data_IF_502489004583
#
_entry.id   IF_502489004583
#
_cell.length_a   1.000
_cell.length_b   1.000
_cell.length_c   1.000
_cell.angle_alpha   90.00
_cell.angle_beta   90.00
_cell.angle_gamma   90.00
#
_symmetry.space_group_name_H-M   'P 1'
#
loop_
_entity.id
_entity.type
_entity.pdbx_description
1 polymer ?
#
# COMPACT_ATOMS: atom_id res chain seq x y z
N UNK A 1 -2.78 7.81 -3.82
CA UNK A 1 -1.56 7.40 -4.82
C UNK A 1 -1.48 8.53 -5.63
N UNK A 2 -0.48 8.07 -6.44
CA UNK A 2 0.23 9.16 -7.76
C UNK A 2 1.03 7.70 -8.63
N UNK A 3 0.99 8.67 -9.11
CA UNK A 3 1.73 8.49 -10.95
C UNK A 3 2.42 9.09 -11.59
N UNK A 4 3.58 9.10 -12.41
CA UNK A 4 4.25 9.91 -13.13
C UNK A 4 4.32 9.05 -13.97
N UNK A 5 3.29 9.92 -15.40
CA UNK A 5 3.19 9.33 -16.98
C UNK A 5 3.71 10.28 -17.72
N UNK A 6 4.82 9.78 -19.03
CA UNK A 6 5.51 10.26 -19.31
C UNK A 6 6.44 11.64 -18.75
N UNK A 7 7.44 11.02 -17.71
CA UNK A 7 7.74 12.41 -16.78
C UNK A 7 6.79 13.61 -16.55
N UNK A 8 5.72 13.34 -16.15
CA UNK A 8 4.69 14.30 -15.68
C UNK A 8 3.76 13.48 -14.52
N UNK A 9 4.02 14.33 -13.41
CA UNK A 9 3.11 13.92 -12.32
C UNK A 9 1.16 14.01 -12.89
N UNK A 10 0.63 12.50 -13.22
CA UNK A 10 -0.78 12.45 -13.47
C UNK A 10 -1.69 12.98 -12.09
N UNK A 11 -2.28 14.03 -12.97
CA UNK A 11 -3.75 14.76 -11.94
C UNK A 11 -5.03 14.77 -12.38
N UNK A 12 -4.85 14.10 -13.38
CA UNK A 12 -6.62 13.75 -13.61
C UNK A 12 -7.10 15.31 -14.05
N UNK A 13 -8.45 15.04 -14.23
CA UNK A 13 -9.54 16.45 -14.45
C UNK A 13 -9.34 17.16 -13.46
N UNK A 14 -9.78 16.42 -11.84
CA UNK A 14 -10.35 17.68 -10.96
C UNK A 14 -9.10 17.55 -9.77
N UNK A 15 -7.83 16.94 -10.44
CA UNK A 15 -6.57 16.76 -9.91
C UNK A 15 -6.73 15.93 -8.60
N UNK A 16 -8.14 14.94 -8.34
CA UNK A 16 -8.02 14.00 -7.63
C UNK A 16 -7.89 12.73 -8.35
N UNK A 17 -6.97 12.39 -9.29
CA UNK A 17 -6.73 10.77 -9.35
C UNK A 17 -6.20 10.40 -8.81
N UNK A 18 -6.07 8.75 -9.27
CA UNK A 18 -4.92 7.52 -8.50
C UNK A 18 -5.35 7.64 -6.91
N UNK A 19 -6.44 7.66 -6.82
CA UNK A 19 -7.21 7.57 -5.32
C UNK A 19 -7.58 6.01 -5.08
N UNK A 20 -6.18 5.61 -5.73
CA UNK A 20 -6.29 3.49 -5.15
C UNK A 20 -6.49 3.07 -4.49
N UNK A 21 -6.56 3.92 -3.02
CA UNK A 21 -6.96 3.17 -1.62
C UNK A 21 -8.23 3.33 -1.73
N UNK A 22 -9.05 3.74 -2.54
CA UNK A 22 -10.15 3.60 -2.54
C UNK A 22 -11.06 2.87 -3.85
N UNK A 23 -10.47 1.95 -4.33
CA UNK A 23 -10.84 1.52 -5.34
C UNK A 23 -10.86 0.01 -4.53
N UNK A 24 -12.27 -0.13 -4.83
CA UNK A 24 -13.23 -1.97 -4.05
C UNK A 24 -12.14 -2.69 -4.50
N UNK A 25 -11.39 -3.72 -3.59
CA UNK A 25 -10.71 -5.13 -3.84
C UNK A 25 -12.01 -5.84 -3.28
N UNK A 26 -12.68 -5.79 -2.07
CA UNK A 26 -14.10 -6.58 -1.79
C UNK A 26 -15.08 -6.09 -1.83
N UNK A 27 -15.79 -5.85 -2.57
CA UNK A 27 -17.52 -5.73 -2.26
C UNK A 27 -18.06 -5.97 -1.39
N UNK A 28 -17.49 -6.94 -0.88
CA UNK A 28 -18.40 -7.59 0.93
C UNK A 28 -17.45 -7.32 2.13
N UNK A 29 -16.24 -6.42 1.60
CA UNK A 29 -15.54 -6.06 3.08
C UNK A 29 -16.17 -4.31 3.69
N UNK A 30 -15.57 -4.25 4.43
CA UNK A 30 -15.70 -3.06 5.87
C UNK A 30 -16.02 -2.04 4.99
N UNK A 31 -17.01 -1.03 5.57
CA UNK A 31 -17.53 0.33 5.35
C UNK A 31 -16.25 1.25 5.51
N UNK A 32 -15.51 1.51 4.38
CA UNK A 32 -14.40 2.47 4.15
C UNK A 32 -14.87 4.07 4.75
N UNK A 33 -14.35 5.03 5.08
CA UNK A 33 -14.52 6.34 5.47
C UNK A 33 -14.98 7.07 4.65
N UNK A 34 -14.81 6.40 3.09
CA UNK A 34 -15.29 7.18 1.57
C UNK A 34 -16.53 6.96 1.76
N UNK A 35 -17.14 6.00 2.33
CA UNK A 35 -18.80 5.81 2.24
C UNK A 35 -18.99 4.50 1.54
N UNK A 36 -17.90 3.86 0.60
CA UNK A 36 -18.24 2.91 -0.06
C UNK A 36 -17.72 1.26 0.91
N UNK A 37 -17.85 -0.05 0.26
CA UNK A 37 -17.66 -0.73 0.99
C UNK A 37 -16.44 -1.72 0.29
N UNK A 38 -15.26 -2.07 1.40
CA UNK A 38 -13.94 -2.96 0.64
C UNK A 38 -13.05 -2.32 -0.45
N UNK A 39 -13.31 -0.98 0.26
CA UNK A 39 -11.86 -0.05 -0.55
C UNK A 39 -10.23 -0.84 -0.10
N UNK A 40 -9.50 -0.91 -0.57
CA UNK A 40 -8.40 -1.02 -0.50
C UNK A 40 -8.06 -0.48 0.82
N UNK A 41 -7.88 0.75 1.04
CA UNK A 41 -7.29 1.45 2.57
C UNK A 41 -8.46 0.70 3.21
N UNK A 42 -9.10 0.48 3.36
CA UNK A 42 -10.18 0.07 4.26
C UNK A 42 -9.77 -1.58 4.83
N UNK A 43 -8.94 -2.29 3.76
CA UNK A 43 -8.81 -3.72 3.83
C UNK A 43 -7.06 -3.82 4.20
N UNK A 44 -6.18 -3.02 4.07
CA UNK A 44 -4.73 -3.11 3.74
C UNK A 44 -4.22 -1.98 4.31
N UNK A 45 -4.42 -1.18 5.13
CA UNK A 45 -3.85 -0.07 5.81
C UNK A 45 -3.44 -0.50 6.89
N UNK A 46 -2.50 0.33 7.31
CA UNK A 46 -1.91 0.31 9.14
C UNK A 46 -3.07 0.55 9.81
N UNK A 47 -3.89 1.61 9.85
CA UNK A 47 -5.24 1.55 10.18
C UNK A 47 -6.24 0.17 10.34
N UNK A 48 -6.41 -0.26 9.03
CA UNK A 48 -7.40 -1.10 9.18
C UNK A 48 -6.84 -2.27 9.56
N UNK A 49 -5.83 -2.81 9.31
CA UNK A 49 -4.82 -3.64 10.41
C UNK A 49 -5.04 -3.71 11.84
N UNK A 50 -4.65 -2.50 12.40
CA UNK A 50 -4.77 -1.97 13.85
C UNK A 50 -6.18 -2.54 14.33
N UNK A 51 -7.10 -1.95 13.76
CA UNK A 51 -8.51 -2.12 13.71
C UNK A 51 -9.04 -3.49 13.90
N UNK A 52 -8.61 -4.65 12.65
CA UNK A 52 -8.50 -5.78 12.87
C UNK A 52 -8.19 -6.65 14.47
N UNK A 53 -6.68 -6.16 14.60
CA UNK A 53 -6.42 -6.68 15.77
C UNK A 53 -6.91 -6.51 17.33
N UNK A 54 -7.99 -5.31 16.95
CA UNK A 54 -8.50 -4.61 18.51
C UNK A 54 -10.43 -5.34 18.50
N UNK A 55 -10.25 -5.64 16.92
CA UNK A 55 -11.66 -6.69 16.76
C UNK A 55 -12.01 -7.98 17.61
N UNK A 56 -10.62 -8.57 17.29
CA UNK A 56 -9.80 -9.88 17.49
C UNK A 56 -9.78 -9.65 19.04
N UNK A 57 -8.88 -9.00 19.80
CA UNK A 57 -8.98 -8.96 21.31
C UNK A 57 -10.59 -8.94 21.75
N UNK A 58 -11.32 -8.13 21.05
CA UNK A 58 -12.69 -7.92 21.92
C UNK A 58 -13.53 -9.42 21.65
N UNK A 59 -13.06 -10.31 21.25
CA UNK A 59 -13.83 -11.58 20.75
C UNK A 59 -13.17 -12.74 21.70
N UNK A 60 -13.68 -14.08 21.55
CA UNK A 60 -13.09 -14.73 23.10
C UNK A 60 -11.90 -15.56 22.01
N UNK A 61 -11.71 -14.91 20.81
CA UNK A 61 -10.50 -15.72 20.26
C UNK A 61 -9.06 -15.46 21.32
N UNK A 62 -8.08 -17.27 20.96
CA UNK A 62 -6.56 -16.84 21.73
C UNK A 62 -5.94 -16.01 21.01
N UNK A 63 -5.29 -14.98 21.48
CA UNK A 63 -4.65 -13.82 20.61
C UNK A 63 -3.58 -13.46 22.02
N UNK A 64 -2.44 -13.49 21.55
CA UNK A 64 -0.97 -12.57 22.04
C UNK A 64 -1.36 -11.28 22.04
N UNK A 65 -2.14 -10.72 21.47
CA UNK A 65 -2.35 -8.99 21.39
C UNK A 65 -3.28 -8.90 22.66
N UNK A 66 -4.00 -9.78 23.23
CA UNK A 66 -4.21 -9.23 24.49
C UNK A 66 -4.06 -8.64 25.42
N UNK A 67 -2.62 -8.73 25.18
CA UNK A 67 -1.32 -7.92 26.53
C UNK A 67 -1.51 -6.71 26.05
N UNK A 68 -1.50 -6.29 24.98
CA UNK A 68 -1.59 -4.86 24.40
C UNK A 68 -2.35 -4.02 25.12
N UNK A 69 -2.28 -2.79 25.77
CA UNK A 69 -3.05 -1.46 25.91
C UNK A 69 -3.97 -0.80 24.96
N UNK A 70 -2.36 -0.57 23.85
CA UNK A 70 -3.02 0.06 22.81
C UNK A 70 -2.30 -0.98 21.34
N UNK A 71 -3.14 -1.02 20.63
CA UNK A 71 -3.19 -1.97 19.29
C UNK A 71 -3.09 -1.20 18.04
N UNK A 72 -1.55 -1.23 17.74
CA UNK A 72 -1.25 -0.24 16.04
C UNK A 72 -0.95 -1.46 15.13
N UNK A 73 -0.72 -1.15 14.52
CA UNK A 73 -0.16 -2.54 12.71
C UNK A 73 1.10 -3.07 13.55
N UNK A 74 2.19 -2.47 14.00
CA UNK A 74 3.01 -2.26 14.75
C UNK A 74 3.00 -4.00 15.78
N UNK A 75 1.82 -3.73 16.70
CA UNK A 75 2.18 -4.85 17.61
C UNK A 75 1.53 -5.94 16.82
N UNK A 76 0.49 -6.33 16.10
CA UNK A 76 -0.16 -7.13 14.82
C UNK A 76 1.00 -7.59 13.72
N UNK A 77 2.06 -6.92 13.62
CA UNK A 77 2.80 -7.41 12.58
C UNK A 77 3.86 -8.13 14.12
N UNK A 78 4.41 -7.61 14.77
CA UNK A 78 5.45 -8.19 15.92
C UNK A 78 4.73 -9.76 16.42
N UNK A 79 3.46 -9.67 16.57
CA UNK A 79 2.89 -11.39 17.34
C UNK A 79 2.28 -12.11 16.48
N UNK A 80 2.25 -11.41 14.75
CA UNK A 80 2.38 -12.36 14.17
C UNK A 80 3.66 -13.32 13.75
N UNK A 81 4.95 -12.32 13.54
CA UNK A 81 6.58 -12.60 13.43
C UNK A 81 6.49 -13.62 14.87
N UNK A 82 6.30 -13.61 15.95
CA UNK A 82 6.02 -13.90 16.97
C UNK A 82 5.58 -15.65 16.87
N UNK A 83 4.63 -15.54 16.27
CA UNK A 83 4.22 -16.93 15.71
C UNK A 83 2.11 -17.23 16.45
N UNK A 84 1.82 -15.90 16.58
CA UNK A 84 0.24 -15.68 16.96
C UNK A 84 -0.58 -16.12 15.16
N UNK A 85 -1.69 -17.20 15.25
CA UNK A 85 -1.95 -17.23 14.37
C UNK A 85 -2.86 -16.69 13.74
N UNK A 86 -3.61 -15.76 15.15
CA UNK A 86 -4.88 -14.38 14.49
C UNK A 86 -4.10 -13.68 13.73
N UNK A 87 -2.70 -12.64 14.62
CA UNK A 87 -2.11 -11.60 14.03
C UNK A 87 -1.43 -12.00 12.48
N UNK A 88 -1.10 -13.32 12.43
CA UNK A 88 -0.59 -13.94 10.76
C UNK A 88 -1.98 -14.03 9.92
N UNK A 89 -2.99 -14.89 10.36
CA UNK A 89 -4.60 -14.65 9.40
C UNK A 89 -4.57 -12.81 8.86
N UNK A 90 -4.28 -11.97 10.16
CA UNK A 90 -4.76 -10.47 9.59
C UNK A 90 -3.88 -9.83 8.93
N UNK A 91 -2.33 -10.36 9.02
CA UNK A 91 -1.01 -9.75 8.36
C UNK A 91 -1.50 -10.40 6.74
N UNK A 92 -1.81 -11.32 6.60
CA UNK A 92 -2.50 -12.34 5.38
C UNK A 92 -2.83 -11.97 5.16
N UNK A 93 -3.88 -11.59 4.93
CA UNK A 93 -4.90 -10.84 4.67
C UNK A 93 -5.07 -9.41 3.90
N UNK A 94 -4.53 -8.60 4.88
CA UNK A 94 -4.49 -7.28 4.77
C UNK A 94 -3.22 -6.99 3.72
N UNK A 95 -2.02 -7.93 3.22
CA UNK A 95 -1.38 -7.91 2.34
C UNK A 95 -1.55 -8.96 1.07
N UNK A 96 -1.99 -9.57 1.20
CA UNK A 96 -3.42 -9.95 0.41
C UNK A 96 -4.06 -8.87 -0.56
N UNK A 97 -4.29 -8.09 0.10
CA UNK A 97 -6.09 -7.33 -0.71
C UNK A 97 -4.52 -5.96 -1.53
N UNK A 98 -3.39 -5.62 -0.19
CA UNK A 98 -2.46 -5.12 -0.76
C UNK A 98 -2.15 -5.21 -2.26
N UNK A 99 -1.47 -7.01 -2.41
CA UNK A 99 -1.31 -7.15 -3.80
C UNK A 99 -2.21 -7.33 -4.83
N UNK A 100 -3.81 -7.57 -4.51
CA UNK A 100 -4.70 -7.21 -5.81
C UNK A 100 -5.04 -5.90 -5.90
N UNK A 101 -4.70 -4.95 -4.82
CA UNK A 101 -4.50 -3.92 -4.81
C UNK A 101 -3.62 -3.00 -6.26
N UNK A 102 -2.29 -3.67 -6.13
CA UNK A 102 -1.40 -3.63 -6.96
C UNK A 102 -1.87 -4.22 -7.72
N UNK A 103 -1.99 -5.28 -8.15
CA UNK A 103 -2.35 -6.28 -9.66
C UNK A 103 -3.48 -5.08 -9.93
N UNK A 104 -4.58 -4.34 -9.75
CA UNK A 104 -5.27 -4.05 -10.41
C UNK A 104 -4.49 -2.87 -10.86
N UNK A 105 -3.78 -1.92 -10.12
CA UNK A 105 -2.68 -0.54 -10.52
C UNK A 105 -1.82 -1.22 -11.85
N UNK A 106 -1.03 -2.48 -11.92
CA UNK A 106 -0.19 -2.41 -13.09
C UNK A 106 -1.35 -3.46 -14.40
N UNK A 107 -2.36 -3.88 -13.89
CA UNK A 107 -3.36 -4.23 -15.04
C UNK A 107 -3.91 -2.97 -15.99
N UNK A 108 -3.88 -1.92 -15.16
CA UNK A 108 -4.43 -0.41 -15.37
C UNK A 108 -3.37 0.26 -16.15
N UNK A 109 -2.19 0.73 -15.58
CA UNK A 109 -1.54 1.73 -16.16
C UNK A 109 -0.30 0.67 -16.89
N UNK A 110 0.14 -0.62 -16.86
CA UNK A 110 1.33 -0.69 -17.51
C UNK A 110 2.37 -0.44 -16.83
N UNK A 111 2.63 0.07 -15.47
CA UNK A 111 3.68 0.60 -14.73
C UNK A 111 5.31 -0.05 -15.36
N UNK A 112 6.31 0.41 -15.19
CA UNK A 112 7.19 0.11 -15.22
C UNK A 112 8.27 -0.23 -13.73
N UNK A 113 7.41 0.58 -12.81
CA UNK A 113 7.92 0.48 -11.43
C UNK A 113 6.44 0.34 -10.52
N UNK A 114 5.97 -0.11 -9.14
CA UNK A 114 5.19 0.33 -8.45
C UNK A 114 6.08 0.58 -6.96
N UNK A 115 6.01 1.74 -6.38
CA UNK A 115 6.89 2.68 -5.30
C UNK A 115 5.58 1.95 -3.95
N UNK A 116 5.99 1.48 -2.90
CA UNK A 116 5.21 1.43 -2.07
C UNK A 116 5.66 1.95 -0.68
N UNK A 117 5.06 2.86 0.13
CA UNK A 117 5.72 3.52 0.91
C UNK A 117 4.32 3.53 2.24
N UNK A 118 4.89 4.15 3.24
CA UNK A 118 4.29 4.57 4.83
C UNK A 118 4.60 3.27 5.77
N UNK A 119 3.40 3.45 6.85
CA UNK A 119 4.06 2.43 7.77
C UNK A 119 3.99 1.05 7.40
N UNK A 120 3.37 0.82 6.81
CA UNK A 120 3.16 -0.94 6.46
C UNK A 120 4.27 -1.23 6.03
N UNK A 121 4.79 -0.99 5.05
CA UNK A 121 6.31 -1.05 4.13
C UNK A 121 7.58 -1.06 5.19
N UNK A 122 7.41 -0.80 5.85
CA UNK A 122 8.55 -0.72 6.74
C UNK A 122 8.59 -2.46 7.53
N UNK A 123 7.58 -3.18 7.29
CA UNK A 123 7.28 -4.42 7.97
C UNK A 123 8.60 -5.14 6.89
N UNK A 124 9.00 -4.70 6.16
CA UNK A 124 10.33 -5.61 5.21
C UNK A 124 9.63 -6.06 4.23
N UNK A 125 10.59 -7.73 4.09
CA UNK A 125 10.14 -8.59 3.41
C UNK A 125 9.00 -8.91 3.11
N UNK A 126 8.40 -9.24 3.94
CA UNK A 126 7.41 -9.86 4.23
C UNK A 126 6.07 -9.29 3.11
N UNK A 127 6.07 -7.58 3.54
CA UNK A 127 5.12 -7.27 2.69
C UNK A 127 5.39 -7.71 0.87
N UNK A 128 6.47 -7.02 1.12
CA UNK A 128 7.10 -7.27 -0.86
C UNK A 128 7.09 -8.52 -1.22
N UNK A 129 7.40 -9.75 -0.53
CA UNK A 129 7.53 -10.59 -0.71
C UNK A 129 5.83 -11.12 -1.28
N UNK A 130 4.78 -11.01 -0.15
CA UNK A 130 3.60 -11.74 -0.38
C UNK A 130 3.11 -10.83 -1.17
N UNK A 131 3.12 -8.95 -1.58
CA UNK A 131 2.23 -8.67 -2.77
C UNK A 131 2.86 -9.12 -4.11
N UNK A 132 4.19 -9.24 -4.34
CA UNK A 132 5.03 -9.93 -5.60
C UNK A 132 4.28 -11.15 -5.95
N UNK A 133 4.01 -11.66 -4.63
CA UNK A 133 3.12 -13.58 -4.91
C UNK A 133 1.96 -13.07 -5.45
N UNK A 134 1.18 -12.26 -4.77
CA UNK A 134 -0.22 -12.18 -5.16
C UNK A 134 -0.27 -11.41 -7.27
N UNK A 135 0.90 -10.63 -7.09
CA UNK A 135 0.98 -9.70 -8.76
C UNK A 135 0.91 -11.12 -9.39
N UNK A 136 2.36 -11.85 -9.58
CA UNK A 136 2.54 -13.01 -10.10
C UNK A 136 1.29 -14.11 -10.40
N UNK A 137 0.15 -14.22 -9.63
CA UNK A 137 -0.84 -14.90 -9.52
C UNK A 137 -2.08 -14.13 -9.93
N UNK A 138 -1.81 -12.86 -10.60
CA UNK A 138 -3.35 -12.37 -10.64
C UNK A 138 -2.86 -11.67 -12.06
N UNK A 139 -2.01 -10.74 -12.21
CA UNK A 139 -1.59 -10.20 -13.30
C UNK A 139 -1.19 -11.19 -14.76
N UNK A 140 -0.83 -10.85 -15.71
CA UNK A 140 -0.07 -10.99 -16.67
C UNK A 140 1.17 -11.77 -17.31
N UNK A 141 1.72 -12.23 -17.02
CA UNK A 141 3.20 -12.61 -16.25
C UNK A 141 4.12 -11.64 -17.33
N UNK A 142 3.84 -11.45 -18.67
CA UNK A 142 4.71 -10.16 -19.43
C UNK A 142 4.68 -8.92 -18.36
N UNK A 143 3.71 -8.74 -17.92
CA UNK A 143 3.35 -6.95 -16.87
C UNK A 143 3.95 -7.14 -15.51
N UNK A 144 4.17 -8.72 -14.98
CA UNK A 144 4.36 -8.81 -13.83
C UNK A 144 5.79 -8.73 -13.93
N UNK A 145 6.51 -9.61 -15.11
CA UNK A 145 7.96 -9.68 -14.92
C UNK A 145 8.39 -8.33 -15.40
N UNK A 146 7.81 -7.05 -16.20
CA UNK A 146 7.95 -6.30 -16.26
C UNK A 146 7.97 -4.77 -15.29
N UNK A 147 7.42 -5.15 -13.79
CA UNK A 147 6.99 -4.13 -12.66
C UNK A 147 8.14 -4.64 -12.23
N UNK A 148 8.71 -3.48 -11.92
CA UNK A 148 9.46 -3.75 -10.34
C UNK A 148 8.54 -3.22 -9.12
N UNK A 149 8.65 -4.09 -7.65
CA UNK A 149 7.56 -3.68 -6.30
C UNK A 149 8.90 -3.16 -5.92
N UNK A 150 9.23 -2.14 -5.23
CA UNK A 150 9.88 -1.17 -4.36
C UNK A 150 9.46 -1.00 -3.33
N UNK A 151 10.52 -0.50 -2.14
CA UNK A 151 9.98 -0.02 -1.22
C UNK A 151 10.03 2.02 -1.69
N UNK A 152 9.66 2.53 -0.69
CA UNK A 152 9.79 3.98 -1.21
C UNK A 152 11.02 4.38 -0.58
N UNK A 153 12.11 5.02 -1.25
CA UNK A 153 13.64 5.40 -0.79
C UNK A 153 13.26 6.43 0.07
N UNK A 154 12.46 7.64 -0.04
CA UNK A 154 12.01 8.95 1.04
C UNK A 154 11.84 8.07 2.20
N UNK A 155 11.23 7.16 2.02
CA UNK A 155 11.06 6.36 3.50
C UNK A 155 9.78 7.64 4.60
N UNK A 156 9.59 8.22 5.73
CA UNK A 156 8.76 9.20 6.23
C UNK A 156 8.83 10.31 5.65
N UNK A 157 9.95 11.19 4.96
CA UNK A 157 10.16 12.19 4.16
C UNK A 157 9.66 12.42 3.22
N UNK A 158 8.80 11.17 2.43
CA UNK A 158 8.49 11.17 1.16
C UNK A 158 7.43 12.46 1.14
N UNK A 159 6.48 12.49 2.22
CA UNK A 159 5.40 13.57 1.51
C UNK A 159 6.15 14.88 1.99
N UNK A 160 7.06 15.24 3.14
CA UNK A 160 7.60 16.53 2.63
C UNK A 160 8.57 16.84 1.72
N UNK A 161 9.17 15.89 1.03
CA UNK A 161 9.65 16.23 0.24
C UNK A 161 9.21 16.60 -1.07
N UNK A 162 8.14 15.28 -0.89
CA UNK A 162 7.29 15.77 -2.32
C UNK A 162 6.79 17.06 -2.45
N UNK A 163 6.06 17.89 -1.09
CA UNK A 163 5.23 18.83 -0.86
C UNK A 163 6.46 19.95 -1.64
N UNK A 164 7.63 19.80 -0.83
CA UNK A 164 8.43 21.20 -1.39
C UNK A 164 9.26 21.14 -3.19
N UNK A 165 8.70 19.95 -3.46
CA UNK A 165 9.01 19.26 -4.85
C UNK A 165 8.40 20.16 -5.75
N UNK A 166 7.08 19.86 -5.08
CA UNK A 166 5.36 20.50 -6.16
C UNK A 166 5.77 22.04 -6.02
N UNK A 167 6.45 22.65 -4.93
CA UNK A 167 6.52 23.88 -4.54
C UNK A 167 7.77 24.67 -5.46
N UNK A 168 8.70 23.92 -5.83
CA UNK A 168 10.12 24.76 -6.22
C UNK A 168 9.79 24.14 -7.86
N UNK A 169 9.06 23.10 -8.02
CA UNK A 169 8.87 22.46 -9.20
C UNK A 169 7.67 23.66 -9.81
N UNK A 170 7.98 24.36 -10.96
CA UNK A 170 6.89 25.35 -11.29
C UNK A 170 6.05 23.84 -11.96
N UNK A 171 4.72 24.42 -12.59
CA UNK A 171 3.92 23.11 -13.27
C UNK A 171 4.28 22.97 -14.96
N UNK A 172 5.10 23.59 -15.06
CA UNK A 172 5.85 23.49 -16.86
C UNK A 172 7.08 22.54 -16.66
N UNK A 173 6.71 21.69 -17.39
CA UNK A 173 7.78 20.66 -18.19
C UNK A 173 8.60 20.22 -17.49
N UNK A 174 9.32 18.94 -16.84
CA UNK A 174 10.00 18.39 -16.81
C UNK A 174 10.08 17.35 -18.13
N UNK A 175 10.18 18.17 -19.43
CA UNK A 175 11.39 17.49 -20.33
C UNK A 175 12.69 17.31 -19.95
N UNK A 176 12.37 15.61 -19.76
CA UNK A 176 13.73 15.29 -20.32
C UNK A 176 14.79 14.92 -19.17
N UNK A 177 13.89 15.09 -17.65
CA UNK A 177 14.56 14.66 -16.33
C UNK A 177 14.11 12.98 -15.96
N UNK A 178 14.63 11.89 -15.96
CA UNK A 178 13.76 10.80 -15.69
C UNK A 178 13.36 10.82 -13.96
N UNK A 179 13.12 10.37 -13.65
CA UNK A 179 11.97 10.67 -11.92
C UNK A 179 12.96 9.38 -11.25
N UNK A 180 13.45 8.79 -11.97
CA UNK A 180 14.54 7.86 -11.59
C UNK A 180 15.78 8.54 -11.01
N UNK A 181 15.92 10.07 -11.15
CA UNK A 181 17.24 10.26 -10.64
C UNK A 181 17.28 11.33 -9.35
N UNK A 182 15.77 11.19 -8.91
CA UNK A 182 15.45 11.88 -7.72
C UNK A 182 14.80 10.84 -6.75
N UNK A 183 15.04 9.52 -7.33
CA UNK A 183 14.65 8.56 -5.96
C UNK A 183 14.96 7.25 -5.65
N UNK A 184 16.80 7.35 -6.00
CA UNK A 184 17.58 6.45 -5.56
C UNK A 184 18.99 7.34 -5.61
N UNK A 185 18.87 8.67 -5.50
CA UNK A 185 19.97 9.43 -4.77
C UNK A 185 19.81 9.70 -3.31
#
# INVERSE_FOLDING_TARGET
GGAVLDGKVYRGHTSNALEIGHTTVDPNGPRCNCGNLGCLEAMSSGTAIAKKGKEAVSTNVETSLKKYDTITSYEVFKEAEAGDEVAKDIIDNALTYLGIGVANAIATFDPEMIIIGGGVSKAGDIVFDTVKKVVNKRCFKSMAESCEIVPAGLGSDAGVVGAVALAIIPPLVVEGALFSDWVYR
#
